data_IF_120786710506
#
_entry.id   IF_120786710506
#
_cell.length_a   1.000
_cell.length_b   1.000
_cell.length_c   1.000
_cell.angle_alpha   90.00
_cell.angle_beta   90.00
_cell.angle_gamma   90.00
#
_symmetry.space_group_name_H-M   'P 1'
#
loop_
_entity.id
_entity.type
_entity.pdbx_description
1 polymer ?
#
# COMPACT_ATOMS: atom_id res chain seq x y z
N UNK A 1 -13.19 32.42 -23.52
CA UNK A 1 -13.28 31.12 -22.38
C UNK A 1 -14.71 31.12 -21.79
N UNK A 2 -15.33 30.05 -22.39
CA UNK A 2 -16.80 29.39 -21.68
C UNK A 2 -15.83 28.46 -20.21
N UNK A 3 -17.42 28.71 -19.59
CA UNK A 3 -17.19 27.88 -18.11
C UNK A 3 -16.98 25.93 -18.45
N UNK A 4 -17.45 25.35 -19.48
CA UNK A 4 -17.17 24.44 -19.95
C UNK A 4 -15.50 23.69 -20.60
N UNK A 5 -14.69 24.40 -20.81
CA UNK A 5 -13.50 24.97 -21.08
C UNK A 5 -12.57 24.65 -20.04
N UNK A 6 -12.87 25.76 -18.57
CA UNK A 6 -12.56 25.67 -17.70
C UNK A 6 -12.54 23.80 -16.37
N UNK A 7 -13.97 23.49 -16.67
CA UNK A 7 -14.40 22.68 -16.28
C UNK A 7 -13.88 21.11 -16.78
N UNK A 8 -13.31 21.17 -18.50
CA UNK A 8 -12.81 20.12 -18.76
C UNK A 8 -11.42 19.78 -18.56
N UNK A 9 -10.49 21.51 -18.32
CA UNK A 9 -9.41 21.57 -18.10
C UNK A 9 -8.97 20.49 -16.29
N UNK A 10 -9.89 20.98 -15.66
CA UNK A 10 -9.76 20.78 -14.41
C UNK A 10 -10.61 19.48 -13.70
N UNK A 11 -10.88 18.76 -14.74
CA UNK A 11 -11.30 17.62 -14.94
C UNK A 11 -10.23 16.53 -15.82
N UNK A 12 -9.21 17.46 -16.29
CA UNK A 12 -8.09 16.48 -17.10
C UNK A 12 -6.83 16.58 -16.11
N UNK A 13 -6.61 17.31 -15.14
CA UNK A 13 -6.31 17.46 -14.07
C UNK A 13 -6.14 16.81 -13.12
N UNK A 14 -7.31 16.26 -12.59
CA UNK A 14 -7.82 15.30 -11.41
C UNK A 14 -7.47 13.98 -12.12
N UNK A 15 -7.59 13.86 -13.38
CA UNK A 15 -7.32 12.33 -14.17
C UNK A 15 -5.46 11.94 -14.22
N UNK A 16 -5.06 13.05 -13.99
CA UNK A 16 -4.09 12.80 -14.59
C UNK A 16 -2.92 12.64 -13.01
N UNK A 17 -2.83 11.26 -12.52
CA UNK A 17 -2.36 11.27 -11.10
C UNK A 17 -0.26 11.46 -11.26
N UNK A 18 0.44 12.28 -10.95
CA UNK A 18 1.22 12.50 -10.95
C UNK A 18 1.91 11.36 -10.10
N UNK A 19 3.13 10.29 -10.96
CA UNK A 19 3.50 9.01 -10.23
C UNK A 19 4.52 9.68 -8.99
N UNK A 20 4.70 10.91 -8.61
CA UNK A 20 5.26 11.96 -7.59
C UNK A 20 4.56 12.14 -6.51
N UNK A 21 3.40 12.06 -6.94
CA UNK A 21 2.18 12.29 -6.16
C UNK A 21 1.85 11.04 -4.90
N UNK A 22 1.65 9.76 -5.56
CA UNK A 22 1.50 8.82 -5.40
C UNK A 22 2.39 8.11 -4.85
N UNK A 23 3.46 8.45 -4.83
CA UNK A 23 5.19 7.59 -4.53
C UNK A 23 4.83 8.32 -3.05
N UNK A 24 4.79 9.82 -2.48
CA UNK A 24 5.05 10.71 -1.44
C UNK A 24 3.42 10.11 -0.97
N UNK A 25 2.71 10.31 -1.13
CA UNK A 25 1.15 9.36 -0.56
C UNK A 25 1.19 7.81 0.35
N UNK A 26 2.08 7.39 -0.74
CA UNK A 26 2.38 5.77 -0.44
C UNK A 26 3.39 5.51 0.50
N UNK A 27 4.01 6.40 0.81
CA UNK A 27 5.27 7.01 1.62
C UNK A 27 4.82 6.63 3.11
N UNK A 28 3.62 8.05 3.02
CA UNK A 28 3.52 8.30 3.90
C UNK A 28 2.46 7.26 5.31
N UNK A 29 1.24 6.82 4.14
CA UNK A 29 0.70 5.45 4.38
C UNK A 29 1.72 4.29 4.87
N UNK A 30 2.55 3.76 4.09
CA UNK A 30 3.37 2.88 4.50
C UNK A 30 3.96 3.17 5.58
N UNK A 31 4.76 4.32 5.99
CA UNK A 31 5.21 4.87 7.58
C UNK A 31 4.05 5.07 8.76
N UNK A 32 2.77 5.05 8.39
CA UNK A 32 1.97 4.86 9.38
C UNK A 32 1.48 3.65 9.53
N UNK A 33 1.14 2.65 8.71
CA UNK A 33 1.10 0.89 8.52
C UNK A 33 2.71 0.62 9.33
N UNK A 34 3.59 0.77 9.35
CA UNK A 34 4.95 0.29 10.19
C UNK A 34 4.87 1.37 11.24
N UNK A 35 4.73 1.91 11.67
CA UNK A 35 4.27 2.46 13.33
C UNK A 35 3.77 1.83 13.64
N UNK A 36 2.47 1.55 13.09
CA UNK A 36 1.34 0.70 13.93
C UNK A 36 1.80 -0.49 13.95
N UNK A 37 2.05 -1.12 13.02
CA UNK A 37 2.32 -2.65 13.02
C UNK A 37 3.78 -3.22 13.83
N UNK A 38 4.99 -1.97 14.49
CA UNK A 38 5.83 -1.60 15.41
C UNK A 38 5.26 -1.86 16.54
N UNK A 39 4.57 -0.89 17.07
CA UNK A 39 3.98 -0.99 18.40
C UNK A 39 3.08 -2.28 18.93
N UNK A 40 2.47 -2.81 17.68
CA UNK A 40 1.36 -3.87 17.70
C UNK A 40 2.37 -4.89 18.22
N UNK A 41 3.51 -5.54 17.23
CA UNK A 41 4.30 -6.29 17.77
C UNK A 41 4.99 -6.22 19.01
N UNK A 42 5.74 -4.89 19.67
CA UNK A 42 6.34 -4.86 21.05
C UNK A 42 5.19 -5.32 21.90
N UNK A 43 3.93 -4.64 21.97
CA UNK A 43 2.89 -4.78 22.79
C UNK A 43 2.46 -6.46 23.09
N UNK A 44 2.28 -6.77 22.19
CA UNK A 44 2.06 -8.39 21.64
C UNK A 44 3.11 -9.23 22.55
N UNK A 45 4.56 -8.72 22.07
CA UNK A 45 5.81 -9.46 22.57
C UNK A 45 5.55 -9.26 24.13
N UNK A 46 5.64 -8.06 24.94
CA UNK A 46 5.47 -7.88 25.71
C UNK A 46 4.55 -8.50 26.79
N UNK A 47 3.42 -8.69 26.43
CA UNK A 47 2.03 -8.95 26.79
C UNK A 47 2.52 -10.90 27.02
N UNK A 48 2.61 -11.62 25.72
CA UNK A 48 3.55 -12.86 25.77
C UNK A 48 4.46 -13.48 26.81
N UNK A 49 5.53 -12.26 26.66
CA UNK A 49 6.76 -12.15 27.80
C UNK A 49 6.18 -12.58 29.11
N UNK A 50 5.19 -11.27 29.69
CA UNK A 50 4.57 -11.72 30.81
C UNK A 50 3.79 -12.13 31.59
N UNK A 51 3.00 -13.09 30.37
CA UNK A 51 2.60 -14.19 31.02
C UNK A 51 3.34 -15.53 30.70
N UNK A 52 4.65 -15.77 31.19
CA UNK A 52 5.72 -17.03 30.37
C UNK A 52 5.44 -17.70 29.42
N UNK A 53 4.45 -16.83 28.31
CA UNK A 53 4.38 -18.43 26.96
C UNK A 53 5.66 -18.77 26.40
N UNK A 54 6.60 -17.83 26.06
CA UNK A 54 7.80 -18.20 25.93
C UNK A 54 8.78 -19.60 26.32
N UNK A 55 8.21 -19.58 27.96
CA UNK A 55 8.88 -20.71 29.07
C UNK A 55 8.11 -21.44 28.83
N UNK A 56 6.69 -21.56 28.49
CA UNK A 56 5.98 -22.43 28.52
C UNK A 56 6.13 -23.32 27.21
N UNK A 57 6.36 -22.80 26.20
CA UNK A 57 6.86 -23.45 24.98
C UNK A 57 8.15 -23.76 25.21
N UNK A 58 9.12 -23.23 25.30
CA UNK A 58 10.58 -23.85 25.81
C UNK A 58 10.77 -25.22 26.29
N UNK A 59 9.39 -25.59 27.58
CA UNK A 59 9.18 -26.32 28.43
C UNK A 59 8.77 -27.63 27.81
N UNK A 60 7.53 -26.90 26.84
CA UNK A 60 7.08 -28.57 26.31
C UNK A 60 8.09 -28.51 24.97
N UNK A 61 8.65 -27.90 24.10
CA UNK A 61 9.62 -28.45 22.81
C UNK A 61 10.55 -29.07 24.00
N UNK A 62 11.04 -29.15 25.37
CA UNK A 62 12.06 -29.65 26.24
C UNK A 62 11.79 -30.74 25.94
N UNK A 63 10.49 -31.41 27.03
CA UNK A 63 9.96 -32.42 26.77
C UNK A 63 9.54 -33.67 25.98
N UNK A 64 9.64 -32.35 24.88
CA UNK A 64 9.06 -33.42 23.60
C UNK A 64 10.46 -34.23 22.68
N UNK A 65 11.57 -33.07 22.63
CA UNK A 65 12.47 -33.20 21.97
C UNK A 65 13.99 -33.15 22.81
N UNK A 66 13.83 -33.32 23.92
CA UNK A 66 14.77 -33.05 24.74
C UNK A 66 15.79 -32.48 24.89
N UNK A 67 15.63 -31.45 24.30
CA UNK A 67 16.34 -30.01 24.42
C UNK A 67 15.39 -28.70 24.21
N UNK A 68 15.80 -28.14 25.12
CA UNK A 68 14.82 -26.15 25.13
C UNK A 68 15.25 -26.19 23.81
N UNK A 69 13.99 -25.31 22.97
CA UNK A 69 14.00 -24.38 21.92
C UNK A 69 15.16 -23.59 21.80
N UNK A 70 15.24 -22.74 23.21
CA UNK A 70 15.71 -21.11 23.20
C UNK A 70 15.35 -20.39 23.12
N UNK A 71 13.68 -20.20 22.90
CA UNK A 71 12.96 -19.03 22.45
C UNK A 71 13.21 -17.70 23.62
N UNK A 72 13.19 -17.99 25.12
CA UNK A 72 13.03 -17.36 26.19
C UNK A 72 14.60 -16.36 25.79
N UNK A 73 15.92 -17.22 25.48
CA UNK A 73 17.13 -16.67 25.07
C UNK A 73 17.46 -15.77 23.81
N UNK A 74 16.72 -16.60 22.87
CA UNK A 74 16.54 -15.94 21.24
C UNK A 74 15.97 -14.37 21.44
N UNK A 75 14.46 -14.64 21.83
CA UNK A 75 13.76 -13.53 22.00
C UNK A 75 14.00 -12.38 22.74
N UNK A 76 14.36 -12.38 22.76
CA UNK A 76 15.11 -10.83 24.04
C UNK A 76 14.43 -9.59 23.73
N UNK A 77 13.70 -8.36 24.28
CA UNK A 77 13.49 -7.60 23.42
C UNK A 77 14.46 -6.77 22.93
N UNK A 78 15.40 -6.65 22.98
CA UNK A 78 16.56 -5.57 21.91
C UNK A 78 16.43 -6.77 19.78
N UNK A 79 16.31 -8.40 20.38
CA UNK A 79 15.99 -8.73 18.97
C UNK A 79 14.43 -8.88 18.78
N UNK A 80 13.74 -8.63 19.35
CA UNK A 80 12.29 -8.12 18.58
C UNK A 80 11.99 -6.86 18.29
N UNK A 81 12.78 -6.05 19.00
CA UNK A 81 12.68 -4.30 18.36
C UNK A 81 13.80 -4.23 17.16
N UNK A 82 14.72 -4.84 17.17
CA UNK A 82 15.84 -4.85 16.01
C UNK A 82 15.13 -5.77 14.48
N UNK A 83 14.64 -6.58 14.38
CA UNK A 83 13.67 -7.68 13.69
C UNK A 83 12.26 -6.75 13.81
N UNK A 84 11.46 -5.70 14.62
CA UNK A 84 10.53 -5.48 13.86
C UNK A 84 10.57 -3.91 13.00
N UNK A 85 12.02 -3.37 13.30
CA UNK A 85 12.35 -2.54 12.26
C UNK A 85 13.03 -2.87 11.15
N UNK A 86 13.80 -4.16 10.90
CA UNK A 86 14.13 -4.14 10.12
C UNK A 86 12.55 -4.87 8.72
N UNK A 87 11.87 -5.15 9.72
CA UNK A 87 10.60 -5.89 8.79
C UNK A 87 9.43 -4.52 8.45
N UNK A 88 9.58 -3.07 9.73
CA UNK A 88 9.41 -1.91 8.94
C UNK A 88 9.83 -1.65 7.59
N UNK A 89 10.71 -1.09 7.61
CA UNK A 89 12.12 -1.05 6.46
C UNK A 89 11.40 -1.75 5.61
N UNK A 90 11.83 -2.78 5.38
CA UNK A 90 10.97 -3.96 4.37
C UNK A 90 9.77 -3.73 4.06
N UNK A 91 8.29 -3.36 4.75
CA UNK A 91 7.11 -3.04 4.39
C UNK A 91 7.75 -1.89 3.88
N UNK A 92 8.00 -0.52 4.42
CA UNK A 92 8.05 0.50 3.85
C UNK A 92 8.29 0.53 2.23
N UNK A 93 9.85 0.14 1.85
CA UNK A 93 10.19 -0.30 0.73
C UNK A 93 8.97 -0.82 -0.06
N UNK A 94 8.41 -2.08 0.06
CA UNK A 94 7.27 -2.56 -0.71
C UNK A 94 6.21 -1.93 -1.19
N UNK A 95 5.64 -1.63 0.15
CA UNK A 95 4.39 -0.73 -0.04
C UNK A 95 4.10 0.59 -0.61
N UNK A 96 5.46 1.17 -0.46
CA UNK A 96 5.58 2.20 -1.72
C UNK A 96 6.27 1.86 -3.01
N UNK A 97 7.05 0.98 -3.01
CA UNK A 97 7.10 0.33 -4.48
C UNK A 97 5.58 -0.34 -5.02
N UNK A 98 5.03 -0.66 -4.73
CA UNK A 98 2.95 -1.05 -5.04
C UNK A 98 2.86 -0.06 -5.51
N UNK A 99 3.11 1.39 -4.47
CA UNK A 99 2.18 2.54 -4.83
C UNK A 99 2.65 2.99 -6.36
N UNK A 100 3.69 3.22 -6.46
CA UNK A 100 4.62 3.73 -7.64
C UNK A 100 4.27 2.59 -9.24
N UNK A 101 4.31 1.21 -8.81
CA UNK A 101 3.70 0.57 -9.54
C UNK A 101 1.92 0.54 -9.88
N UNK A 102 1.48 0.74 -8.95
CA UNK A 102 0.34 0.94 -9.41
C UNK A 102 0.26 2.11 -10.37
N UNK A 103 0.63 3.56 -10.07
CA UNK A 103 0.70 4.88 -10.12
C UNK A 103 1.10 4.59 -11.88
N UNK A 104 2.06 3.68 -11.94
CA UNK A 104 2.50 3.10 -13.54
C UNK A 104 1.38 2.81 -14.20
N UNK A 105 0.57 2.03 -13.84
CA UNK A 105 -0.14 1.04 -14.39
C UNK A 105 -1.21 1.48 -14.60
N UNK A 106 -2.13 2.46 -13.84
CA UNK A 106 -2.68 3.20 -13.89
C UNK A 106 -2.39 4.59 -15.08
N UNK A 107 -1.58 5.13 -15.40
CA UNK A 107 -0.89 5.86 -16.27
C UNK A 107 -0.94 5.26 -17.52
N UNK A 108 -0.19 4.57 -17.86
CA UNK A 108 -0.22 3.60 -18.92
C UNK A 108 -1.80 3.14 -19.50
N UNK A 109 -3.32 2.72 -18.68
CA UNK A 109 -4.17 2.12 -18.91
C UNK A 109 -5.24 3.26 -19.21
N UNK A 110 -5.19 4.45 -18.73
CA UNK A 110 -6.05 5.85 -18.45
C UNK A 110 -6.10 6.09 -19.95
N UNK A 111 -4.83 6.29 -20.53
CA UNK A 111 -4.41 6.75 -22.25
C UNK A 111 -5.55 6.02 -23.31
N UNK A 112 -5.34 5.05 -22.45
CA UNK A 112 -6.13 3.64 -24.00
C UNK A 112 -7.69 3.83 -23.57
N UNK A 113 -8.21 4.04 -22.48
CA UNK A 113 -9.35 3.92 -22.00
C UNK A 113 -10.16 5.13 -22.49
N UNK A 114 -9.42 6.27 -22.40
CA UNK A 114 -9.24 7.86 -23.00
C UNK A 114 -10.07 7.75 -24.42
N UNK A 115 -9.06 6.85 -25.38
CA UNK A 115 -8.94 6.60 -26.29
C UNK A 115 -9.85 6.52 -27.12
N UNK A 116 -11.14 5.06 -25.96
CA UNK A 116 -11.99 4.71 -26.41
C UNK A 116 -13.15 5.47 -26.59
N UNK A 117 -13.46 6.21 -25.00
CA UNK A 117 -14.34 7.37 -24.93
C UNK A 117 -14.04 8.75 -25.58
N UNK A 118 -13.19 8.78 -26.10
CA UNK A 118 -12.84 9.93 -27.35
C UNK A 118 -13.30 9.67 -28.59
N UNK A 119 -13.32 8.51 -29.16
CA UNK A 119 -13.85 8.10 -30.07
C UNK A 119 -15.53 7.77 -29.94
N UNK A 120 -16.20 7.05 -29.10
CA UNK A 120 -17.52 6.82 -28.47
C UNK A 120 -18.00 8.51 -28.63
N UNK A 121 -17.43 9.51 -27.87
CA UNK A 121 -18.00 11.21 -27.91
C UNK A 121 -17.78 12.08 -29.22
N UNK A 122 -17.19 11.28 -30.59
CA UNK A 122 -17.20 11.35 -31.34
C UNK A 122 -18.03 11.09 -32.52
N UNK A 123 -18.55 9.53 -32.59
CA UNK A 123 -19.42 9.16 -33.33
C UNK A 123 -20.97 9.61 -32.47
N UNK A 124 -21.04 10.04 -31.48
CA UNK A 124 -22.21 10.60 -30.82
C UNK A 124 -22.42 12.15 -31.48
N UNK A 125 -21.71 12.50 -31.19
CA UNK A 125 -21.38 13.95 -32.10
C UNK A 125 -21.49 14.02 -33.45
N UNK A 126 -20.99 13.39 -34.63
CA UNK A 126 -21.58 12.78 -35.87
C UNK A 126 -22.64 12.88 -36.01
N UNK A 127 -23.33 11.62 -35.32
CA UNK A 127 -25.09 11.15 -35.08
C UNK A 127 -26.04 12.55 -34.86
N UNK A 128 -25.25 13.52 -33.77
CA UNK A 128 -26.81 14.43 -33.76
C UNK A 128 -25.94 15.49 -34.96
N UNK A 129 -25.08 15.51 -35.50
CA UNK A 129 -25.06 16.51 -36.74
C UNK A 129 -25.75 16.58 -37.72
N UNK A 130 -25.56 14.88 -37.98
CA UNK A 130 -26.34 14.40 -39.15
C UNK A 130 -27.96 14.23 -38.80
N UNK A 131 -28.62 14.01 -37.60
CA UNK A 131 -30.05 14.18 -37.57
C UNK A 131 -30.36 15.44 -37.64
N UNK A 132 -29.26 16.64 -37.09
CA UNK A 132 -30.03 18.24 -37.07
C UNK A 132 -29.67 18.69 -38.95
N UNK A 133 -29.37 17.96 -39.61
CA UNK A 133 -28.86 18.45 -41.12
C UNK A 133 -30.24 17.76 -41.83
N UNK A 134 -30.76 16.70 -41.16
CA UNK A 134 -32.39 16.48 -41.78
C UNK A 134 -33.18 17.33 -41.45
#
# INVERSE_FOLDING_TARGET
MSNSDKEVRATLRIIRLEPMSLVRTGFFISLSIAVTMFTATLVIYLVLAGMGVFESIDSVLGDLTGSSAGLTETLTLPVVFGASIVIGIFEIITTTTLFALFGFVYNATVPATRGLAFTLAEDQVEKLSENKAE
#
